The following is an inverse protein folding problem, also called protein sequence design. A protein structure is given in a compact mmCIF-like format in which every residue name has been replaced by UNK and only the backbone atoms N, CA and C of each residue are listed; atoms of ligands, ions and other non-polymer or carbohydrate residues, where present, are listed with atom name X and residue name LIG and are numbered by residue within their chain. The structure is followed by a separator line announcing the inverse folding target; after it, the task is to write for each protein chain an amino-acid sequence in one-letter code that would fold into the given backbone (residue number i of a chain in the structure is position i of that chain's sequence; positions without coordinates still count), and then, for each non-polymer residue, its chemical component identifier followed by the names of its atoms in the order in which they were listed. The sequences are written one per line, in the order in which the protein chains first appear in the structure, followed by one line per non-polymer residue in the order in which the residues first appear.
data_IF_651928324731
#
_entry.id   IF_651928324731
#
_cell.length_a   1.000
_cell.length_b   1.000
_cell.length_c   1.000
_cell.angle_alpha   90.00
_cell.angle_beta   90.00
_cell.angle_gamma   90.00
#
_symmetry.space_group_name_H-M   'P 1'
#
loop_
_entity.id
_entity.type
_entity.pdbx_description
1 polymer ?
#
# COMPACT_ATOMS: atom_id res chain seq x y z
N UNK A 1 16.29 0.35 -13.95
CA UNK A 1 15.90 0.33 -13.75
C UNK A 1 14.82 0.06 -13.79
N UNK A 2 14.55 -0.47 -14.02
CA UNK A 2 13.85 -0.80 -14.01
C UNK A 2 13.00 -1.42 -13.73
N UNK A 3 12.59 -2.41 -13.62
CA UNK A 3 11.99 -2.48 -13.19
C UNK A 3 12.13 -3.11 -11.91
N UNK A 4 11.46 -3.11 -11.79
CA UNK A 4 11.69 -3.38 -11.06
C UNK A 4 11.28 -4.76 -10.47
N UNK A 5 10.27 -4.37 -9.80
CA UNK A 5 9.36 -5.29 -9.06
C UNK A 5 8.69 -6.03 -10.03
N UNK A 6 8.42 -7.69 -9.53
CA UNK A 6 8.20 -8.35 -10.35
C UNK A 6 6.72 -8.07 -9.54
N UNK A 7 5.35 -8.51 -10.32
CA UNK A 7 4.35 -8.42 -9.76
C UNK A 7 3.85 -9.08 -7.92
N UNK A 8 4.00 -10.81 -8.39
CA UNK A 8 4.49 -11.09 -6.89
C UNK A 8 4.69 -10.65 -5.40
N UNK A 9 6.24 -9.67 -5.70
CA UNK A 9 6.83 -9.32 -4.65
C UNK A 9 6.08 -7.64 -4.44
N UNK A 10 5.56 -6.93 -5.49
CA UNK A 10 4.55 -5.47 -5.13
C UNK A 10 3.35 -6.42 -4.69
N UNK A 11 2.36 -7.51 -4.87
CA UNK A 11 1.26 -7.73 -4.12
C UNK A 11 1.85 -7.67 -2.82
N UNK A 12 2.48 -8.69 -2.42
CA UNK A 12 3.03 -8.61 -1.27
C UNK A 12 3.49 -7.80 -0.31
N UNK A 13 3.94 -6.32 -0.57
CA UNK A 13 4.21 -5.30 -0.37
C UNK A 13 2.91 -4.54 -0.29
N UNK A 14 1.94 -4.62 -0.92
CA UNK A 14 0.56 -3.90 -1.13
C UNK A 14 -0.31 -4.40 0.26
N UNK A 15 -0.18 -5.54 0.42
CA UNK A 15 -0.96 -6.36 1.50
C UNK A 15 -0.05 -6.37 2.59
N UNK A 16 0.98 -5.82 2.95
CA UNK A 16 2.42 -5.47 4.08
C UNK A 16 1.62 -4.01 5.05
N UNK A 17 1.40 -3.25 3.62
CA UNK A 17 1.47 -1.62 4.01
C UNK A 17 -0.45 -1.71 4.06
N UNK A 18 -1.16 -2.45 3.90
CA UNK A 18 -2.94 -2.64 3.94
C UNK A 18 -2.29 -2.98 5.34
N UNK A 19 -2.23 -3.88 5.71
CA UNK A 19 -2.42 -4.55 6.98
C UNK A 19 -1.61 -3.59 7.94
N UNK A 20 -0.83 -2.53 8.03
CA UNK A 20 0.20 -2.00 8.56
C UNK A 20 -1.11 -0.65 9.17
N UNK A 21 -1.93 -0.33 7.62
CA UNK A 21 -2.60 0.83 7.72
C UNK A 21 -3.89 0.40 8.66
N UNK A 22 -3.97 -1.13 8.25
CA UNK A 22 -4.79 -1.41 9.40
C UNK A 22 -4.86 -1.56 10.82
N UNK A 23 -3.76 -1.52 10.96
CA UNK A 23 -3.06 -1.62 12.61
C UNK A 23 -2.90 -0.31 13.40
N UNK A 24 -2.49 1.17 12.39
CA UNK A 24 -2.34 1.62 12.88
C UNK A 24 -3.96 2.66 12.96
N UNK A 25 -4.62 2.34 12.05
CA UNK A 25 -6.12 2.43 11.85
C UNK A 25 -7.11 2.11 13.61
N UNK A 26 -6.48 1.09 13.84
CA UNK A 26 -7.26 0.62 15.16
C UNK A 26 -7.03 1.41 16.57
N UNK A 27 -5.71 2.19 16.57
CA UNK A 27 -5.21 2.63 17.56
C UNK A 27 -5.54 4.50 17.32
N UNK A 28 -5.01 5.14 16.25
CA UNK A 28 -5.25 6.40 15.68
C UNK A 28 -6.59 6.51 15.02
N UNK A 29 -7.09 5.60 15.00
CA UNK A 29 -8.65 6.36 13.74
C UNK A 29 -8.27 6.08 12.41
N UNK A 30 -8.94 6.31 11.73
CA UNK A 30 -9.04 6.11 10.06
C UNK A 30 -8.91 7.67 9.57
N UNK A 31 -8.76 8.75 10.25
CA UNK A 31 -9.02 10.04 9.89
C UNK A 31 -7.30 10.86 10.44
N UNK A 32 -6.67 9.80 11.31
CA UNK A 32 -5.42 10.31 11.94
C UNK A 32 -4.79 10.67 10.51
N UNK A 33 -3.81 11.86 10.54
CA UNK A 33 -3.05 12.49 9.59
C UNK A 33 -1.82 10.46 9.31
N UNK A 34 -1.37 9.65 10.11
CA UNK A 34 -0.52 8.79 9.47
C UNK A 34 -1.03 8.12 9.25
N UNK A 35 -2.47 7.73 9.54
CA UNK A 35 -3.23 6.70 8.73
C UNK A 35 -3.46 7.28 7.31
N UNK A 36 -3.59 8.57 6.81
CA UNK A 36 -4.26 9.04 5.94
C UNK A 36 -3.21 9.03 5.25
N UNK A 37 -1.55 9.08 5.17
CA UNK A 37 -0.31 8.71 4.81
C UNK A 37 -0.51 7.98 4.43
N UNK A 38 -0.11 6.94 4.82
CA UNK A 38 -0.48 5.03 4.74
C UNK A 38 -1.23 4.42 3.79
N UNK A 39 -2.29 5.16 3.59
CA UNK A 39 -3.56 4.95 2.46
C UNK A 39 -2.64 5.54 1.43
N UNK A 40 -2.65 6.65 1.26
CA UNK A 40 -2.21 7.22 0.03
C UNK A 40 -1.22 6.71 -0.50
N UNK A 41 0.21 5.91 -0.06
CA UNK A 41 1.08 5.57 -0.11
C UNK A 41 0.48 3.63 -0.52
N UNK A 42 -0.38 3.69 -0.06
CA UNK A 42 -0.88 2.23 -0.28
C UNK A 42 -1.91 2.30 -1.61
N UNK A 43 -2.31 3.56 -1.85
CA UNK A 43 -3.14 3.72 -3.38
C UNK A 43 -2.25 3.76 -4.60
N UNK A 44 -0.84 4.41 -4.06
CA UNK A 44 0.10 4.43 -4.90
C UNK A 44 0.64 3.13 -5.46
N UNK A 45 0.58 2.39 -4.52
CA UNK A 45 1.38 0.91 -4.75
C UNK A 45 0.11 0.22 -5.62
N UNK A 46 -1.21 0.07 -5.28
CA UNK A 46 -2.52 -0.62 -5.52
C UNK A 46 -2.18 0.04 -7.10
N UNK A 47 -2.22 1.56 -7.38
CA UNK A 47 -1.91 2.10 -8.74
C UNK A 47 -0.75 1.46 -9.83
N UNK A 48 0.64 1.38 -9.24
CA UNK A 48 1.45 0.65 -9.50
C UNK A 48 0.93 -1.05 -10.07
N UNK A 49 0.78 -1.65 -9.26
CA UNK A 49 0.22 -2.87 -9.43
C UNK A 49 -0.89 -3.40 -10.77
N UNK A 50 -1.59 -2.03 -10.98
CA UNK A 50 -2.70 -2.08 -11.33
C UNK A 50 -2.40 -2.04 -13.07
N UNK A 51 -1.08 -1.09 -12.80
CA UNK A 51 -0.55 -0.65 -14.48
C UNK A 51 -0.08 -1.57 -14.83
N UNK A 52 0.59 -2.67 -14.36
CA UNK A 52 1.75 -3.89 -14.97
C UNK A 52 0.75 -5.53 -14.95
N UNK A 53 -0.80 -5.25 -14.24
CA UNK A 53 -1.46 -6.01 -14.77
C UNK A 53 -2.35 -6.11 -16.06
N UNK A 54 -2.35 -6.92 -17.00
CA UNK A 54 -2.78 -6.86 -18.21
C UNK A 54 -4.22 -6.41 -18.23
#
# INVERSE_FOLDING_TARGET
MERILNIKILKLIIEYKRNDMYEKAKDLGFTHPKVVICSQELDDLINMYLKQVP
#
